data_IF_493885482180
#
_entry.id   IF_493885482180
#
_cell.length_a   1.000
_cell.length_b   1.000
_cell.length_c   1.000
_cell.angle_alpha   90.00
_cell.angle_beta   90.00
_cell.angle_gamma   90.00
#
_symmetry.space_group_name_H-M   'P 1'
#
loop_
_entity.id
_entity.type
_entity.pdbx_description
1 polymer ?
#
# COMPACT_ATOMS: atom_id res chain seq x y z
N UNK A 1 15.40 4.37 -6.62
CA UNK A 1 14.52 4.03 -6.66
C UNK A 1 14.36 5.91 -7.42
N UNK A 2 13.31 5.81 -8.73
CA UNK A 2 13.20 7.75 -8.70
C UNK A 2 11.66 7.77 -8.82
N UNK A 3 11.74 8.63 -7.85
CA UNK A 3 10.29 9.46 -7.65
C UNK A 3 9.29 9.00 -8.89
N UNK A 4 9.46 9.46 -9.87
CA UNK A 4 8.40 8.97 -10.55
C UNK A 4 7.70 7.52 -11.09
N UNK A 5 8.77 6.82 -10.96
CA UNK A 5 8.51 5.45 -10.93
C UNK A 5 7.42 4.91 -10.04
N UNK A 6 7.07 5.31 -9.23
CA UNK A 6 5.94 4.72 -8.16
C UNK A 6 5.10 5.89 -8.15
N UNK A 7 3.85 6.02 -9.12
CA UNK A 7 2.76 6.53 -9.06
C UNK A 7 1.75 6.23 -8.30
N UNK A 8 1.72 4.70 -8.01
CA UNK A 8 0.53 3.82 -7.50
C UNK A 8 0.78 3.95 -6.16
N UNK A 9 1.74 4.15 -5.55
CA UNK A 9 1.79 4.67 -3.96
C UNK A 9 1.08 5.82 -3.37
N UNK A 10 1.86 6.33 -4.20
CA UNK A 10 0.76 8.21 -4.42
C UNK A 10 -0.35 8.38 -4.51
N UNK A 11 -0.54 7.82 -5.53
CA UNK A 11 -2.49 7.77 -5.79
C UNK A 11 -2.90 6.80 -4.55
N UNK A 12 -2.49 5.57 -3.43
CA UNK A 12 -2.86 4.83 -2.61
C UNK A 12 -3.19 6.12 -1.44
N UNK A 13 -1.59 6.54 -0.94
CA UNK A 13 -2.10 7.66 0.39
C UNK A 13 -2.49 9.15 -0.18
N UNK A 14 -3.47 9.12 -1.65
CA UNK A 14 -3.90 10.09 -2.23
C UNK A 14 -5.47 9.66 -1.59
N UNK A 15 -6.31 8.28 -1.17
CA UNK A 15 -7.43 7.87 -1.03
C UNK A 15 -7.55 8.27 0.15
N UNK A 16 -6.52 8.52 1.62
CA UNK A 16 -6.47 8.91 2.24
C UNK A 16 -6.64 8.22 3.57
N UNK A 17 -6.00 6.67 3.22
CA UNK A 17 -5.68 5.45 4.00
C UNK A 17 -5.17 5.64 5.25
N UNK A 18 -4.59 5.00 6.31
CA UNK A 18 -3.59 5.38 7.32
C UNK A 18 -2.61 4.06 7.63
N UNK A 19 -3.43 2.92 6.88
CA UNK A 19 -2.55 1.93 6.68
C UNK A 19 -2.67 1.09 5.33
N UNK A 20 -1.80 0.46 5.21
CA UNK A 20 -1.89 -0.37 3.81
C UNK A 20 -2.85 -1.86 4.35
N UNK A 21 -3.30 -1.96 5.57
CA UNK A 21 -4.66 -3.19 5.65
C UNK A 21 -5.65 -2.34 6.05
N UNK A 22 -6.90 -3.50 5.29
CA UNK A 22 -8.48 -3.08 5.78
C UNK A 22 -9.15 -2.27 4.88
N UNK A 23 -10.18 -2.89 4.80
CA UNK A 23 -11.34 -2.45 3.44
C UNK A 23 -12.35 -1.18 4.09
N UNK A 24 -12.03 -0.67 5.46
CA UNK A 24 -13.08 0.06 5.82
C UNK A 24 -12.43 1.31 6.73
N UNK A 25 -12.34 2.21 6.19
CA UNK A 25 -11.84 3.87 6.61
C UNK A 25 -10.66 4.27 8.10
N UNK A 26 -10.45 4.90 8.08
CA UNK A 26 -9.24 5.40 8.36
C UNK A 26 -8.92 4.69 10.12
N UNK A 27 -8.71 3.21 10.02
CA UNK A 27 -8.23 2.76 11.26
C UNK A 27 -6.82 2.93 11.83
N UNK A 28 -6.23 3.31 12.20
CA UNK A 28 -4.73 2.94 12.54
C UNK A 28 -4.87 1.54 12.97
N UNK A 29 -2.93 0.83 13.13
CA UNK A 29 -3.24 -0.26 13.79
C UNK A 29 -3.73 -0.38 15.16
N UNK A 30 -4.36 -1.68 15.77
CA UNK A 30 -4.98 -2.44 16.52
C UNK A 30 -3.84 -3.56 16.79
N UNK A 31 -4.47 -4.00 18.19
CA UNK A 31 -3.76 -5.28 18.54
C UNK A 31 -2.47 -5.33 19.04
N UNK A 32 -2.00 -6.82 18.26
CA UNK A 32 -0.52 -6.87 18.69
C UNK A 32 0.11 -5.83 17.61
N UNK A 33 0.02 -5.41 16.67
CA UNK A 33 1.06 -4.15 16.46
C UNK A 33 1.06 -3.00 16.60
N UNK A 34 -0.06 -2.43 16.98
CA UNK A 34 -0.40 -1.12 17.80
C UNK A 34 -0.05 -1.52 19.13
N UNK A 35 -0.13 -2.44 19.91
CA UNK A 35 0.65 -2.87 21.10
C UNK A 35 2.27 -2.96 21.46
N UNK A 36 3.06 -3.74 19.75
CA UNK A 36 4.32 -4.01 19.77
C UNK A 36 5.03 -2.12 19.88
N UNK A 37 4.50 -1.27 18.75
CA UNK A 37 4.24 -0.21 18.60
C UNK A 37 4.16 0.63 20.05
N UNK A 38 3.38 0.98 20.80
CA UNK A 38 3.22 1.19 22.16
C UNK A 38 4.48 1.09 23.06
N UNK A 39 4.64 0.17 23.42
CA UNK A 39 5.54 -0.55 24.29
C UNK A 39 6.97 0.19 23.71
N UNK A 40 7.20 0.16 22.66
CA UNK A 40 8.37 0.45 21.89
C UNK A 40 8.83 2.48 22.10
N UNK A 41 7.48 3.10 22.14
CA UNK A 41 7.49 4.60 22.51
C UNK A 41 7.52 5.00 23.84
N UNK A 42 6.86 3.65 24.65
CA UNK A 42 7.00 4.23 26.26
C UNK A 42 8.27 3.55 26.96
N UNK A 43 9.57 3.09 26.61
CA UNK A 43 10.46 2.81 26.57
C UNK A 43 11.40 4.21 26.48
N UNK A 44 11.05 5.07 25.38
CA UNK A 44 11.78 6.43 25.22
C UNK A 44 11.89 7.46 26.01
N UNK A 45 13.41 7.63 26.33
CA UNK A 45 13.07 9.30 26.85
C UNK A 45 11.75 10.61 27.07
N UNK A 46 11.52 11.40 27.71
CA UNK A 46 10.62 11.92 27.51
C UNK A 46 10.55 13.27 26.39
N UNK A 47 12.06 12.94 26.00
CA UNK A 47 12.37 14.41 25.27
C UNK A 47 12.66 13.74 23.90
N UNK A 48 12.29 12.08 23.28
CA UNK A 48 12.99 11.29 21.99
C UNK A 48 12.50 12.26 20.90
N UNK A 49 13.52 11.75 19.86
CA UNK A 49 13.54 12.48 18.88
C UNK A 49 13.13 10.83 17.75
N UNK A 50 12.48 10.80 17.00
CA UNK A 50 11.56 9.60 16.14
C UNK A 50 12.04 9.98 15.31
N UNK A 51 12.41 9.02 14.16
CA UNK A 51 12.03 9.36 12.45
C UNK A 51 10.99 7.57 12.16
N UNK A 52 10.10 7.77 11.57
CA UNK A 52 9.23 7.04 10.58
C UNK A 52 9.52 7.49 9.01
N UNK A 53 10.46 6.15 8.85
CA UNK A 53 10.69 6.07 7.45
C UNK A 53 9.91 5.19 6.58
N UNK A 54 9.53 5.53 4.99
CA UNK A 54 8.41 4.71 4.80
C UNK A 54 7.25 4.37 5.31
N UNK A 55 7.00 6.11 5.59
CA UNK A 55 6.06 5.82 6.78
C UNK A 55 4.40 6.02 6.13
N UNK A 56 4.01 6.46 4.96
CA UNK A 56 2.99 6.49 4.12
C UNK A 56 1.99 7.54 5.04
N UNK A 57 1.03 7.37 5.26
CA UNK A 57 0.17 8.41 5.57
C UNK A 57 0.56 8.56 7.43
N UNK A 58 1.67 7.83 7.80
CA UNK A 58 2.14 7.95 9.46
C UNK A 58 1.41 7.72 10.48
N UNK A 59 1.37 5.98 10.18
CA UNK A 59 0.37 4.77 10.70
C UNK A 59 1.25 5.07 12.72
N UNK A 60 2.46 4.36 12.12
CA UNK A 60 2.89 4.04 13.07
C UNK A 60 3.52 5.53 13.90
N UNK A 61 3.84 6.65 13.35
CA UNK A 61 4.16 7.88 13.94
C UNK A 61 3.24 8.61 15.03
N UNK A 62 1.94 8.59 14.56
CA UNK A 62 0.87 8.83 14.79
C UNK A 62 0.44 7.80 16.23
N UNK A 63 1.30 6.67 16.34
CA UNK A 63 1.09 6.19 17.39
C UNK A 63 2.10 6.62 18.34
N UNK A 64 3.27 7.01 17.69
CA UNK A 64 4.23 7.77 18.80
C UNK A 64 3.79 8.89 19.80
N UNK A 65 2.95 9.63 18.64
CA UNK A 65 2.59 11.45 19.29
C UNK A 65 0.88 11.16 19.87
N UNK A 66 0.34 10.00 19.83
CA UNK A 66 -0.90 9.76 20.81
C UNK A 66 0.29 9.19 22.38
N UNK A 67 1.04 8.06 21.83
CA UNK A 67 1.92 7.96 22.99
C UNK A 67 2.50 9.03 24.18
N UNK A 68 3.13 9.76 23.24
CA UNK A 68 3.86 11.66 23.73
C UNK A 68 2.44 11.72 24.21
N UNK A 69 1.37 12.11 23.87
CA UNK A 69 0.41 12.89 24.76
C UNK A 69 -0.31 12.65 25.86
N UNK A 70 -0.29 11.14 25.85
CA UNK A 70 -0.99 10.11 27.12
C UNK A 70 -0.22 9.72 28.16
N UNK A 71 1.05 10.01 28.09
CA UNK A 71 2.37 9.86 28.83
C UNK A 71 3.29 11.13 28.84
N UNK A 72 2.30 12.17 28.65
CA UNK A 72 3.19 13.67 28.90
C UNK A 72 4.89 13.93 28.59
N UNK A 73 5.04 13.06 27.18
CA UNK A 73 6.32 12.58 26.90
C UNK A 73 6.34 13.88 24.93
N UNK A 74 7.32 14.24 25.30
CA UNK A 74 7.98 15.48 24.49
C UNK A 74 8.19 15.41 23.57
N UNK A 75 8.14 14.20 22.71
CA UNK A 75 7.93 13.58 21.25
C UNK A 75 8.84 15.07 20.29
N UNK A 76 9.91 15.16 19.78
CA UNK A 76 9.81 15.23 18.57
C UNK A 76 9.59 14.17 17.38
N UNK A 77 8.76 14.32 16.53
CA UNK A 77 8.39 13.39 15.25
C UNK A 77 8.52 14.29 13.87
N UNK A 78 9.28 12.90 13.19
CA UNK A 78 9.28 13.09 11.93
C UNK A 78 8.77 11.62 10.99
N UNK A 79 8.12 12.09 9.80
CA UNK A 79 7.90 11.04 9.24
C UNK A 79 7.51 11.35 7.34
N UNK A 80 8.32 10.09 6.84
CA UNK A 80 8.89 10.29 5.54
C UNK A 80 8.11 9.32 4.31
N UNK A 81 8.13 9.27 3.47
CA UNK A 81 7.91 8.82 2.44
C UNK A 81 8.31 9.18 1.09
N UNK A 82 8.73 8.11 -0.12
CA UNK A 82 8.94 8.62 -1.53
C UNK A 82 8.05 8.95 -1.82
N UNK A 83 6.53 8.32 -1.53
CA UNK A 83 5.12 8.79 -2.22
C UNK A 83 4.88 10.35 -1.83
N UNK A 84 3.96 10.86 -2.35
CA UNK A 84 3.14 12.19 -1.83
C UNK A 84 2.43 11.31 -0.91
N UNK A 85 2.01 12.05 0.64
CA UNK A 85 1.45 11.78 1.76
C UNK A 85 0.91 12.91 2.35
N UNK A 86 -0.34 12.69 2.93
CA UNK A 86 -1.01 13.68 2.93
C UNK A 86 -1.74 13.89 4.20
N UNK A 87 -1.25 14.13 5.05
CA UNK A 87 -1.44 14.05 6.28
C UNK A 87 -2.57 14.86 7.20
N UNK A 88 -3.15 15.60 6.05
CA UNK A 88 -4.21 16.20 6.56
C UNK A 88 -5.70 15.69 6.80
N UNK A 89 -5.53 14.94 5.79
CA UNK A 89 -6.66 13.96 5.29
C UNK A 89 -7.38 12.70 6.55
N UNK A 90 -6.31 12.10 7.37
CA UNK A 90 -6.77 10.79 7.93
C UNK A 90 -7.21 10.66 9.18
N UNK A 91 -8.52 10.50 9.61
CA UNK A 91 -8.46 10.08 10.92
C UNK A 91 -9.69 10.95 11.70
N UNK A 92 -9.99 9.90 12.87
CA UNK A 92 -10.66 10.89 13.46
C UNK A 92 -9.84 12.21 14.86
N UNK A 93 -11.13 12.89 15.28
CA UNK A 93 -10.34 14.14 15.98
C UNK A 93 -9.28 13.96 16.53
N UNK A 94 -9.19 13.18 17.33
CA UNK A 94 -7.82 12.38 18.43
C UNK A 94 -6.75 12.04 17.30
N UNK A 95 -7.00 11.46 16.68
CA UNK A 95 -5.92 11.04 15.31
C UNK A 95 -5.38 12.46 14.85
N UNK A 96 -6.36 13.31 14.31
CA UNK A 96 -5.76 14.38 13.68
C UNK A 96 -5.25 15.31 14.53
N UNK A 97 -5.67 15.69 15.86
CA UNK A 97 -4.26 16.25 16.71
C UNK A 97 -3.92 15.56 16.96
N UNK A 98 -3.14 13.92 17.40
CA UNK A 98 -2.14 13.76 17.72
C UNK A 98 -1.07 14.00 16.41
N UNK A 99 -1.32 14.28 15.15
CA UNK A 99 -0.97 14.29 13.95
C UNK A 99 -0.08 15.89 13.44
N UNK A 100 -0.58 16.70 14.18
CA UNK A 100 -0.50 18.19 14.07
C UNK A 100 1.25 18.35 14.92
N UNK A 101 1.40 17.30 15.74
CA UNK A 101 3.07 17.14 16.43
C UNK A 101 3.84 16.70 15.08
N UNK A 102 3.46 16.19 14.16
CA UNK A 102 4.68 15.04 13.57
C UNK A 102 4.89 16.17 12.24
N UNK A 103 6.00 16.00 11.81
CA UNK A 103 6.74 16.85 10.16
C UNK A 103 6.60 15.40 9.45
N UNK A 104 5.64 15.98 8.22
CA UNK A 104 6.32 15.17 7.37
C UNK A 104 6.26 15.58 5.97
N UNK A 105 6.88 14.49 5.69
CA UNK A 105 8.46 14.51 4.19
C UNK A 105 7.87 14.00 3.35
N UNK A 106 7.49 14.40 2.53
CA UNK A 106 6.94 13.50 0.94
C UNK A 106 7.97 13.62 0.19
N UNK A 107 8.11 12.74 -0.78
CA UNK A 107 9.30 12.44 -1.95
C UNK A 107 10.52 12.51 -1.35
N UNK A 108 10.80 11.47 -0.32
CA UNK A 108 11.97 11.18 0.44
C UNK A 108 12.02 9.87 0.79
N UNK A 109 13.04 9.59 -0.22
CA UNK A 109 13.56 8.04 -0.41
C UNK A 109 13.75 7.68 1.12
N UNK A 110 14.10 6.65 1.36
CA UNK A 110 14.93 5.89 2.68
C UNK A 110 16.56 5.90 2.96
N UNK A 111 16.85 6.08 1.33
CA UNK A 111 18.42 6.43 0.91
C UNK A 111 19.01 7.75 1.43
N UNK A 112 18.33 8.40 2.05
CA UNK A 112 18.43 9.83 2.10
C UNK A 112 17.24 10.51 2.59
N UNK A 113 17.84 10.83 3.88
CA UNK A 113 16.96 11.99 5.14
C UNK A 113 17.75 13.19 4.82
N UNK A 114 16.53 14.31 5.02
CA UNK A 114 17.03 15.57 5.45
C UNK A 114 16.90 15.78 6.69
N UNK A 115 18.16 15.34 7.35
CA UNK A 115 18.11 15.33 9.00
C UNK A 115 19.39 14.95 8.74
N UNK A 116 20.03 16.06 10.03
CA UNK A 116 21.72 16.00 10.46
C UNK A 116 22.28 14.70 10.90
N UNK A 117 23.41 14.07 11.28
CA UNK A 117 24.31 13.21 11.74
C UNK A 117 23.57 13.35 13.18
N UNK A 118 23.44 11.90 13.81
CA UNK A 118 23.21 11.69 15.18
C UNK A 118 22.34 12.07 16.05
N UNK A 119 21.39 12.95 15.05
CA UNK A 119 19.95 13.37 15.77
C UNK A 119 18.55 12.24 16.28
N UNK A 120 18.56 10.96 15.88
CA UNK A 120 17.25 10.18 16.09
C UNK A 120 17.81 9.85 17.20
N UNK A 121 16.75 9.47 18.42
CA UNK A 121 16.77 7.94 19.38
C UNK A 121 16.35 6.77 18.94
N UNK A 122 15.39 6.64 18.07
CA UNK A 122 15.13 5.66 17.20
C UNK A 122 14.40 6.30 15.83
N UNK A 123 14.82 5.30 14.71
CA UNK A 123 14.07 5.11 13.40
C UNK A 123 13.15 3.98 13.34
N UNK A 124 11.91 4.64 12.72
CA UNK A 124 11.35 2.89 13.18
C UNK A 124 10.87 3.22 11.78
N UNK A 125 10.31 1.54 10.85
CA UNK A 125 9.44 1.59 9.79
C UNK A 125 8.34 0.14 9.86
N UNK A 126 7.36 0.17 9.25
CA UNK A 126 6.42 -0.44 8.72
C UNK A 126 5.89 -0.93 7.71
N UNK A 127 6.23 -2.23 7.45
CA UNK A 127 6.04 -2.78 5.66
C UNK A 127 6.39 -1.72 4.64
N UNK A 128 7.46 -1.27 4.75
CA UNK A 128 8.18 0.08 4.16
C UNK A 128 9.48 -0.18 3.85
N UNK A 129 10.33 -0.35 4.78
CA UNK A 129 11.81 0.31 4.64
C UNK A 129 12.49 -1.45 3.77
N UNK A 130 11.91 -2.50 3.64
CA UNK A 130 12.41 -3.45 2.70
C UNK A 130 12.27 -3.20 1.17
N UNK A 131 11.48 -2.28 0.79
CA UNK A 131 11.34 -1.79 -0.48
C UNK A 131 12.17 -0.90 -1.15
N UNK A 132 13.34 -0.51 -0.27
CA UNK A 132 14.43 0.29 -0.79
C UNK A 132 15.54 -0.68 -0.95
N UNK A 133 16.81 0.43 -0.92
CA UNK A 133 18.14 -0.26 -1.16
C UNK A 133 18.78 -0.60 0.50
N UNK A 134 18.53 -1.81 0.54
CA UNK A 134 18.88 -2.11 2.18
C UNK A 134 20.15 -1.61 2.65
N UNK A 135 21.03 -1.89 1.68
CA UNK A 135 22.39 -1.61 2.14
C UNK A 135 22.96 0.07 2.12
N UNK A 136 22.02 1.18 1.48
CA UNK A 136 22.04 2.18 1.72
C UNK A 136 21.57 3.30 2.18
N UNK A 137 20.32 2.02 2.89
CA UNK A 137 18.75 2.80 3.47
C UNK A 137 19.38 2.39 5.19
N UNK A 138 20.16 1.59 5.24
CA UNK A 138 20.77 1.12 6.25
C UNK A 138 22.06 1.93 6.82
N UNK A 139 23.23 2.33 6.14
CA UNK A 139 23.86 3.18 6.17
C UNK A 139 23.56 4.71 6.48
N UNK A 140 21.95 5.13 5.94
CA UNK A 140 21.80 5.82 6.01
C UNK A 140 20.85 6.38 7.58
N UNK A 141 20.17 5.22 8.00
CA UNK A 141 19.68 5.23 9.19
C UNK A 141 20.79 5.11 10.08
N UNK A 142 21.97 5.08 10.19
CA UNK A 142 23.03 4.55 10.86
C UNK A 142 23.40 6.07 11.21
N UNK A 143 23.39 7.01 9.79
CA UNK A 143 24.00 8.19 9.93
C UNK A 143 23.24 9.24 10.51
N UNK A 144 21.79 8.83 10.79
CA UNK A 144 20.98 10.23 11.38
C UNK A 144 20.67 9.48 12.70
N UNK A 145 20.96 8.09 13.45
CA UNK A 145 20.45 7.31 15.11
C UNK A 145 22.09 8.25 15.85
N UNK A 146 21.91 9.22 16.22
CA UNK A 146 22.47 9.25 17.86
C UNK A 146 23.10 8.23 17.97
N UNK A 147 24.47 8.61 18.68
CA UNK A 147 25.49 6.84 19.49
C UNK A 147 24.29 6.27 20.26
N UNK A 148 23.81 4.96 20.25
CA UNK A 148 23.33 4.23 21.21
C UNK A 148 21.98 4.18 20.53
N UNK A 149 21.53 5.04 19.40
CA UNK A 149 20.13 4.94 19.13
C UNK A 149 19.81 3.71 18.86
N UNK A 150 18.34 2.97 18.30
CA UNK A 150 17.69 2.00 17.51
C UNK A 150 17.06 2.09 16.59
N UNK A 151 16.88 1.05 15.73
CA UNK A 151 16.42 1.32 14.74
C UNK A 151 15.53 -0.22 14.51
N UNK A 152 14.13 -0.01 14.71
CA UNK A 152 13.20 -0.64 14.63
C UNK A 152 12.28 -0.80 13.23
N UNK A 153 12.33 -2.46 12.67
CA UNK A 153 11.03 -2.21 11.84
C UNK A 153 10.36 -3.33 12.01
N UNK A 154 8.97 -3.52 11.44
CA UNK A 154 8.19 -4.45 11.00
C UNK A 154 7.93 -4.88 9.21
N UNK A 155 8.37 -5.76 8.83
CA UNK A 155 8.48 -6.17 7.62
C UNK A 155 7.66 -7.04 7.10
N UNK A 156 7.57 -7.18 5.81
CA UNK A 156 6.56 -8.33 5.54
C UNK A 156 7.42 -9.55 5.22
N UNK A 157 7.25 -11.28 6.10
CA UNK A 157 7.68 -12.41 5.85
C UNK A 157 6.95 -12.89 4.78
N UNK A 158 7.47 -13.65 4.02
CA UNK A 158 7.40 -14.48 2.39
C UNK A 158 6.25 -15.85 3.00
N UNK A 159 6.21 -15.91 3.81
CA UNK A 159 5.27 -16.70 4.16
C UNK A 159 4.27 -16.48 5.14
N UNK A 160 3.63 -14.67 5.46
CA UNK A 160 2.86 -14.18 6.30
C UNK A 160 1.89 -14.60 5.40
N UNK A 161 0.45 -14.59 5.80
CA UNK A 161 -1.35 -14.46 5.57
C UNK A 161 -1.16 -13.04 4.76
N UNK A 162 -0.60 -12.20 5.05
CA UNK A 162 -0.52 -11.62 4.25
C UNK A 162 0.02 -11.23 2.87
N UNK A 163 1.19 -11.76 2.78
CA UNK A 163 2.28 -11.70 1.55
C UNK A 163 1.18 -13.09 0.28
N UNK A 164 0.63 -13.87 1.23
CA UNK A 164 0.08 -15.16 0.74
C UNK A 164 -1.40 -14.54 -0.05
N UNK A 165 -2.12 -13.54 0.74
CA UNK A 165 -3.21 -13.50 0.00
C UNK A 165 -3.01 -12.36 -0.69
N UNK A 166 -2.03 -11.53 -0.97
CA UNK A 166 -1.33 -10.91 -1.56
C UNK A 166 -1.46 -11.05 -3.03
N UNK A 167 -0.50 -12.91 -3.45
CA UNK A 167 0.00 -13.44 -4.67
C UNK A 167 -1.56 -13.54 -5.01
N UNK A 168 -2.73 -14.16 -4.10
CA UNK A 168 -3.75 -14.75 -4.59
C UNK A 168 -4.60 -13.60 -5.37
N UNK A 169 -4.63 -11.88 -4.97
CA UNK A 169 -5.40 -11.11 -5.46
C UNK A 169 -4.16 -10.52 -6.64
N UNK A 170 -3.14 -10.25 -6.84
CA UNK A 170 -2.13 -9.70 -8.04
C UNK A 170 -2.37 -11.24 -9.12
N UNK A 171 -2.76 -12.38 -8.68
CA UNK A 171 -3.21 -13.40 -9.57
C UNK A 171 -4.54 -12.90 -10.58
N UNK A 172 -5.78 -12.63 -9.70
CA UNK A 172 -6.93 -12.39 -10.33
C UNK A 172 -6.55 -11.22 -10.78
N UNK A 173 -6.10 -9.98 -10.78
CA UNK A 173 -5.61 -8.57 -11.88
C UNK A 173 -5.34 -8.91 -12.79
N UNK A 174 -4.03 -9.70 -12.67
CA UNK A 174 -3.44 -10.24 -14.01
C UNK A 174 -4.49 -10.86 -14.57
N UNK A 175 -4.81 -11.80 -13.74
CA UNK A 175 -6.16 -12.77 -15.15
C UNK A 175 -7.27 -11.46 -15.80
N UNK A 176 -7.69 -10.74 -14.96
CA UNK A 176 -8.67 -10.06 -15.75
C UNK A 176 -7.49 -8.82 -16.50
N UNK A 177 -6.59 -8.14 -16.26
CA UNK A 177 -5.97 -7.38 -17.56
C UNK A 177 -5.09 -8.22 -18.53
N UNK A 178 -4.54 -8.79 -18.25
CA UNK A 178 -3.41 -9.53 -19.33
C UNK A 178 -4.16 -10.95 -20.31
N UNK A 179 -4.25 -12.09 -18.66
CA UNK A 179 -4.73 -13.46 -19.40
C UNK A 179 -6.02 -13.16 -20.12
N UNK A 180 -7.03 -12.75 -19.60
CA UNK A 180 -8.33 -12.53 -20.87
C UNK A 180 -8.69 -11.35 -21.34
N UNK A 181 -7.34 -10.15 -20.93
CA UNK A 181 -7.68 -9.06 -21.66
C UNK A 181 -9.45 -8.72 -21.39
N UNK A 182 -9.76 -8.83 -20.57
CA UNK A 182 -11.47 -8.22 -20.17
C UNK A 182 -11.60 -6.79 -20.58
N UNK A 183 -10.79 -5.83 -19.94
CA UNK A 183 -10.91 -4.46 -20.49
C UNK A 183 -10.91 -3.77 -21.49
N UNK A 184 -10.13 -4.42 -22.48
CA UNK A 184 -9.81 -4.38 -24.03
C UNK A 184 -10.70 -4.98 -24.27
N UNK A 185 -11.42 -6.15 -24.49
CA UNK A 185 -12.67 -6.62 -24.78
C UNK A 185 -14.18 -5.64 -24.57
N UNK A 186 -14.23 -5.27 -23.94
CA UNK A 186 -15.02 -4.55 -22.72
C UNK A 186 -15.07 -2.95 -23.69
N UNK A 187 -13.79 -2.68 -23.95
CA UNK A 187 -13.69 -1.33 -24.29
C UNK A 187 -13.97 -1.71 -26.15
N UNK A 188 -13.76 -2.73 -27.04
CA UNK A 188 -14.29 -2.72 -27.90
C UNK A 188 -15.39 -2.97 -28.66
N UNK A 189 -16.14 -3.56 -27.83
CA UNK A 189 -17.45 -3.58 -27.52
C UNK A 189 -18.67 -2.27 -27.14
N UNK A 190 -17.94 -1.94 -25.99
CA UNK A 190 -18.87 -0.33 -25.95
C UNK A 190 -18.48 0.84 -27.03
N UNK A 191 -17.43 0.97 -27.64
CA UNK A 191 -17.24 1.70 -28.72
C UNK A 191 -17.82 1.18 -29.80
N UNK A 192 -18.11 -0.01 -30.30
CA UNK A 192 -19.17 -0.84 -31.39
C UNK A 192 -20.32 -0.18 -31.31
N UNK A 193 -21.06 0.01 -29.76
CA UNK A 193 -22.66 0.59 -29.63
C UNK A 193 -22.77 2.03 -30.04
N UNK A 194 -21.66 2.58 -30.67
CA UNK A 194 -21.91 3.78 -31.08
C UNK A 194 -22.56 5.19 -29.76
N UNK A 195 -22.72 6.12 -30.47
CA UNK A 195 -23.29 7.00 -29.39
C UNK A 195 -24.91 6.89 -28.96
N UNK A 196 -25.12 7.43 -28.19
CA UNK A 196 -27.02 7.44 -27.59
C UNK A 196 -27.22 7.92 -28.66
N UNK A 197 -28.71 7.04 -28.71
CA UNK A 197 -30.04 7.09 -30.12
C UNK A 197 -31.22 7.50 -28.85
N UNK A 198 -32.15 8.35 -29.40
CA UNK A 198 -33.65 8.33 -28.87
C UNK A 198 -34.25 7.74 -30.09
N UNK A 199 -34.15 7.18 -30.96
CA UNK A 199 -34.60 5.69 -32.05
C UNK A 199 -34.54 4.80 -31.42
N UNK A 200 -35.61 3.81 -30.78
CA UNK A 200 -35.64 2.46 -30.74
C UNK A 200 -34.92 1.88 -31.54
N UNK A 201 -35.08 2.17 -33.05
CA UNK A 201 -34.87 1.06 -34.31
C UNK A 201 -33.04 1.50 -34.67
N UNK A 202 -32.84 2.60 -33.95
CA UNK A 202 -31.49 2.97 -33.59
C UNK A 202 -30.54 2.13 -32.76
N UNK A 203 -30.79 2.01 -31.74
CA UNK A 203 -30.71 1.39 -30.56
C UNK A 203 -30.51 -0.03 -31.06
N UNK A 204 -31.77 -0.77 -31.74
CA UNK A 204 -31.54 -1.84 -31.62
C UNK A 204 -30.72 -2.44 -32.99
N UNK A 205 -30.85 -1.37 -34.08
CA UNK A 205 -29.93 -1.89 -34.70
C UNK A 205 -28.75 -1.77 -34.03
N UNK A 206 -27.74 -1.02 -33.10
CA UNK A 206 -26.53 -0.89 -32.54
C UNK A 206 -25.87 -2.19 -32.11
N UNK A 207 -27.23 -2.52 -31.00
CA UNK A 207 -27.36 -3.57 -30.22
C UNK A 207 -27.04 -4.80 -30.81
N UNK A 208 -28.16 -4.88 -31.98
CA UNK A 208 -27.78 -6.19 -32.82
C UNK A 208 -26.06 -6.54 -33.73
N UNK A 209 -25.58 -4.74 -34.26
CA UNK A 209 -24.56 -4.86 -34.72
C UNK A 209 -23.24 -5.75 -33.56
N UNK A 210 -23.20 -4.65 -32.60
CA UNK A 210 -22.33 -5.41 -31.31
C UNK A 210 -22.21 -6.75 -30.49
N UNK A 211 -22.97 -7.72 -31.16
CA UNK A 211 -23.68 -8.74 -30.36
C UNK A 211 -22.67 -9.77 -30.18
N UNK A 212 -22.25 -9.39 -31.07
CA UNK A 212 -20.69 -10.46 -31.32
C UNK A 212 -19.68 -10.22 -29.52
N UNK A 213 -19.72 -9.15 -29.79
CA UNK A 213 -18.79 -8.49 -29.24
C UNK A 213 -19.10 -8.59 -27.79
N UNK A 214 -20.31 -8.23 -27.25
CA UNK A 214 -21.06 -8.01 -26.01
C UNK A 214 -20.91 -10.33 -25.94
N UNK A 215 -21.03 -11.19 -26.85
CA UNK A 215 -21.01 -12.34 -26.29
C UNK A 215 -19.38 -12.71 -25.40
N UNK A 216 -18.38 -11.94 -26.71
CA UNK A 216 -17.18 -12.27 -26.23
C UNK A 216 -17.00 -12.07 -24.89
N UNK A 217 -17.64 -10.73 -24.90
CA UNK A 217 -17.36 -9.78 -23.16
C UNK A 217 -17.74 -11.06 -22.04
N UNK A 218 -18.98 -11.35 -22.51
CA UNK A 218 -19.92 -12.63 -21.74
C UNK A 218 -18.65 -13.43 -21.18
N UNK A 219 -18.20 -13.71 -22.25
CA UNK A 219 -17.75 -15.16 -22.15
C UNK A 219 -16.72 -15.35 -21.45
N UNK A 220 -15.76 -14.34 -21.94
CA UNK A 220 -14.65 -13.42 -20.92
C UNK A 220 -14.97 -13.38 -19.26
N UNK A 221 -16.27 -12.87 -19.10
CA UNK A 221 -16.49 -12.45 -17.37
C UNK A 221 -17.07 -14.04 -16.70
N UNK A 222 -17.20 -14.83 -17.78
CA UNK A 222 -17.82 -16.27 -17.07
C UNK A 222 -16.67 -17.10 -17.10
N UNK A 223 -15.67 -17.18 -17.90
CA UNK A 223 -14.43 -17.59 -17.48
C UNK A 223 -13.75 -17.17 -16.34
N UNK A 224 -13.81 -15.70 -16.11
CA UNK A 224 -13.43 -15.36 -14.89
C UNK A 224 -13.93 -15.58 -13.43
N UNK A 225 -15.10 -15.62 -13.53
CA UNK A 225 -15.96 -16.31 -12.57
C UNK A 225 -15.91 -17.18 -12.20
N UNK A 226 -15.65 -18.08 -13.09
CA UNK A 226 -15.81 -19.88 -13.15
C UNK A 226 -14.44 -20.30 -12.20
N UNK A 227 -13.14 -19.46 -12.54
CA UNK A 227 -11.83 -19.40 -12.24
C UNK A 227 -11.64 -19.03 -10.64
N UNK A 228 -11.86 -17.49 -10.47
CA UNK A 228 -12.22 -17.03 -9.43
C UNK A 228 -12.85 -17.00 -8.33
N UNK A 229 -14.39 -17.92 -8.82
CA UNK A 229 -15.45 -17.83 -7.56
C UNK A 229 -15.84 -16.79 -6.95
N UNK A 230 -16.13 -16.90 -5.57
CA UNK A 230 -17.05 -15.21 -5.17
C UNK A 230 -15.75 -14.60 -4.40
N UNK A 231 -14.30 -14.47 -5.19
CA UNK A 231 -13.53 -13.45 -4.27
C UNK A 231 -14.09 -12.05 -4.49
N UNK A 232 -13.81 -11.25 -3.71
CA UNK A 232 -14.40 -9.91 -3.67
C UNK A 232 -13.83 -9.11 -4.51
N UNK A 233 -12.41 -9.12 -5.03
CA UNK A 233 -11.83 -8.39 -6.93
C UNK A 233 -12.83 -8.68 -7.88
N UNK A 234 -12.95 -10.14 -7.96
CA UNK A 234 -13.44 -11.17 -9.00
C UNK A 234 -14.88 -10.57 -9.07
N UNK A 235 -15.69 -10.20 -7.62
CA UNK A 235 -16.76 -9.50 -7.96
C UNK A 235 -17.09 -7.86 -8.18
N UNK A 236 -16.00 -7.16 -7.36
CA UNK A 236 -16.11 -6.10 -7.83
C UNK A 236 -15.58 -5.81 -9.29
N UNK A 237 -14.35 -6.16 -10.21
CA UNK A 237 -14.51 -6.05 -11.11
C UNK A 237 -15.78 -6.74 -12.64
N UNK A 238 -16.36 -7.47 -12.17
CA UNK A 238 -17.28 -7.54 -12.63
C UNK A 238 -18.71 -6.78 -13.05
N UNK A 239 -18.65 -6.30 -10.94
CA UNK A 239 -19.91 -5.53 -10.86
C UNK A 239 -19.75 -4.27 -11.79
N UNK A 240 -18.30 -3.70 -11.86
CA UNK A 240 -18.17 -2.24 -12.39
C UNK A 240 -18.82 -2.52 -14.08
N UNK A 241 -18.01 -3.35 -14.89
CA UNK A 241 -17.94 -3.99 -15.98
C UNK A 241 -19.89 -3.93 -16.20
N UNK A 242 -20.23 -5.04 -15.71
CA UNK A 242 -21.94 -5.05 -15.67
C UNK A 242 -22.82 -3.78 -16.04
N UNK A 243 -22.20 -2.67 -14.55
CA UNK A 243 -22.82 -1.59 -14.27
C UNK A 243 -22.58 -0.66 -15.80
N UNK A 244 -21.16 -0.58 -16.06
CA UNK A 244 -21.06 0.37 -17.08
C UNK A 244 -21.41 -0.53 -18.49
N UNK A 245 -21.76 -1.47 -18.76
CA UNK A 245 -22.56 -1.86 -19.64
C UNK A 245 -23.93 -1.73 -19.70
N UNK A 246 -24.90 -1.74 -18.54
CA UNK A 246 -26.17 -1.68 -18.12
C UNK A 246 -26.16 -0.12 -18.40
N UNK A 247 -25.23 0.91 -18.02
CA UNK A 247 -25.55 2.46 -18.38
C UNK A 247 -25.64 2.87 -19.55
N UNK A 248 -24.55 1.94 -20.72
CA UNK A 248 -23.80 2.08 -21.60
C UNK A 248 -24.67 2.77 -22.88
N UNK A 249 -25.80 2.85 -23.25
CA UNK A 249 -27.28 3.46 -23.92
C UNK A 249 -27.58 4.84 -23.57
N UNK A 250 -27.20 5.37 -21.75
CA UNK A 250 -27.26 6.31 -21.35
C UNK A 250 -25.79 7.35 -21.25
N UNK A 251 -24.86 7.21 -21.57
CA UNK A 251 -23.69 7.45 -21.63
C UNK A 251 -22.76 7.65 -22.82
N UNK A 252 -22.17 8.70 -23.56
CA UNK A 252 -21.54 8.84 -24.78
C UNK A 252 -20.39 7.98 -24.65
N UNK A 253 -19.89 7.87 -25.91
CA UNK A 253 -19.18 7.04 -26.24
C UNK A 253 -17.29 6.99 -25.39
N UNK A 254 -17.31 8.12 -25.31
CA UNK A 254 -16.26 9.28 -24.46
C UNK A 254 -16.40 8.62 -23.16
N UNK A 255 -17.56 8.75 -22.50
CA UNK A 255 -17.60 8.63 -20.66
C UNK A 255 -17.55 7.20 -20.74
N UNK A 256 -18.24 6.29 -21.39
CA UNK A 256 -18.05 4.41 -21.01
C UNK A 256 -16.83 4.18 -21.15
N UNK A 257 -15.70 4.73 -22.36
CA UNK A 257 -14.65 4.10 -22.54
C UNK A 257 -13.62 4.76 -21.50
N UNK A 258 -13.98 6.14 -21.08
CA UNK A 258 -13.54 6.92 -19.68
C UNK A 258 -13.64 6.33 -18.22
N UNK A 259 -14.65 5.98 -18.02
CA UNK A 259 -14.94 4.50 -16.79
C UNK A 259 -14.51 3.47 -17.07
N UNK A 260 -14.02 2.34 -18.46
CA UNK A 260 -13.94 1.90 -18.47
C UNK A 260 -12.14 1.70 -17.83
N UNK A 261 -11.25 2.74 -18.49
CA UNK A 261 -10.02 3.36 -18.72
C UNK A 261 -9.75 3.32 -16.92
N UNK A 262 -10.53 4.39 -16.39
CA UNK A 262 -10.20 4.28 -14.76
C UNK A 262 -10.42 3.46 -14.09
N UNK A 263 -11.20 2.61 -14.36
CA UNK A 263 -11.02 0.79 -13.78
C UNK A 263 -9.91 0.46 -13.77
N UNK A 264 -9.26 0.15 -15.60
CA UNK A 264 -8.70 -0.50 -15.40
C UNK A 264 -7.19 0.23 -14.97
N UNK A 265 -7.12 1.25 -14.87
CA UNK A 265 -5.67 1.84 -14.07
C UNK A 265 -6.02 1.60 -13.16
N UNK A 266 -7.16 1.51 -12.04
CA UNK A 266 -7.25 1.26 -10.37
C UNK A 266 -6.74 -0.15 -10.42
N UNK A 267 -7.25 -1.27 -11.31
CA UNK A 267 -6.32 -2.56 -11.23
C UNK A 267 -4.95 -2.61 -11.74
N UNK A 268 -4.58 -2.34 -12.37
CA UNK A 268 -3.36 -1.81 -13.07
C UNK A 268 -2.59 -1.01 -11.75
N UNK A 269 -2.88 -0.10 -11.16
CA UNK A 269 -2.45 0.30 -9.39
C UNK A 269 -2.47 -0.42 -8.70
N UNK A 270 -3.27 -1.20 -8.30
CA UNK A 270 -3.23 -1.89 -7.24
C UNK A 270 -2.68 -3.00 -7.20
N UNK A 271 -2.52 -3.70 -8.46
CA UNK A 271 -1.16 -5.15 -9.13
C UNK A 271 -0.23 -4.53 -8.72
N UNK A 272 0.00 -3.15 -9.15
CA UNK A 272 1.27 -2.86 -8.81
C UNK A 272 2.28 -2.82 -7.71
N UNK A 273 1.41 -2.43 -6.29
CA UNK A 273 1.34 -2.19 -5.25
C UNK A 273 1.45 -3.82 -4.63
N UNK A 274 0.77 -4.53 -5.30
CA UNK A 274 0.72 -6.25 -4.44
C UNK A 274 2.14 -6.68 -5.37
N UNK A 275 2.74 -6.37 -6.51
CA UNK A 275 3.88 -6.98 -6.78
C UNK A 275 5.13 -6.37 -6.05
N UNK A 276 4.84 -4.97 -5.56
CA UNK A 276 5.63 -4.84 -4.87
C UNK A 276 6.08 -5.18 -4.01
N UNK A 277 4.86 -5.55 -2.93
CA UNK A 277 5.11 -6.10 -1.71
C UNK A 277 5.22 -7.64 -1.47
N UNK A 278 4.99 -8.35 -2.77
CA UNK A 278 6.01 -9.47 -2.70
C UNK A 278 6.92 -9.90 -3.37
N UNK A 279 7.57 -9.28 -3.76
CA UNK A 279 8.84 -8.68 -4.28
C UNK A 279 9.83 -8.28 -3.17
N UNK A 280 9.14 -7.48 -1.89
CA UNK A 280 10.01 -6.60 -1.13
C UNK A 280 10.10 -7.93 -0.14
N UNK A 281 8.83 -8.92 0.57
CA UNK A 281 8.58 -9.80 1.45
C UNK A 281 10.11 -10.45 1.55
N UNK A 282 10.65 -10.78 2.48
CA UNK A 282 11.71 -10.89 3.06
C UNK A 282 11.55 -12.62 3.83
N UNK A 283 12.56 -13.35 3.19
CA UNK A 283 12.56 -15.09 3.38
C UNK A 283 14.05 -14.85 4.30
N UNK A 284 13.99 -16.06 5.02
CA UNK A 284 15.73 -15.86 6.40
C UNK A 284 17.06 -15.77 5.31
N UNK A 285 16.95 -15.88 4.14
CA UNK A 285 18.13 -15.55 3.19
C UNK A 285 18.61 -14.21 3.25
N UNK A 286 17.41 -13.48 3.26
CA UNK A 286 16.82 -11.57 2.68
C UNK A 286 17.52 -11.83 3.99
N UNK A 287 17.00 -11.76 5.26
CA UNK A 287 17.02 -11.10 6.54
C UNK A 287 18.56 -11.85 7.13
N UNK A 288 19.09 -12.65 6.75
CA UNK A 288 21.07 -13.19 6.64
C UNK A 288 21.41 -11.86 5.83
N UNK A 289 21.30 -11.43 4.79
CA UNK A 289 21.51 -11.09 4.02
C UNK A 289 21.70 -9.14 5.03
N UNK A 290 20.32 -8.78 5.49
CA UNK A 290 20.16 -7.71 6.02
C UNK A 290 21.28 -7.77 7.22
N UNK A 291 21.47 -9.05 7.69
CA UNK A 291 21.96 -9.09 9.35
C UNK A 291 23.90 -8.57 8.74
N UNK A 292 24.05 -8.91 7.99
CA UNK A 292 25.38 -8.97 7.26
C UNK A 292 25.45 -7.19 6.95
N UNK A 293 24.81 -6.42 6.47
CA UNK A 293 24.74 -5.47 5.82
C UNK A 293 24.60 -4.12 6.95
N UNK A 294 23.87 -4.97 8.06
CA UNK A 294 23.43 -3.89 9.41
C UNK A 294 25.06 -3.88 9.99
N UNK A 295 25.53 -5.07 9.94
CA UNK A 295 27.13 -4.55 10.65
C UNK A 295 27.97 -4.10 9.86
N UNK A 296 28.08 -4.19 8.49
CA UNK A 296 28.79 -3.32 7.70
C UNK A 296 28.16 -2.12 7.72
N UNK A 297 27.48 -1.30 8.46
CA UNK A 297 26.93 0.02 8.21
C UNK A 297 27.16 0.39 9.74
N UNK A 298 27.43 -0.28 10.49
CA UNK A 298 28.53 -0.26 12.02
C UNK A 298 27.16 -0.37 13.02
N UNK A 299 26.10 -1.01 12.39
CA UNK A 299 25.48 -1.49 14.10
C UNK A 299 25.79 -2.54 14.70
N UNK A 300 26.10 -2.16 16.01
CA UNK A 300 26.24 -2.98 16.97
C UNK A 300 25.55 -4.20 17.20
N UNK A 301 24.51 -4.72 16.94
CA UNK A 301 23.77 -6.09 17.30
C UNK A 301 23.14 -5.82 15.98
N UNK A 302 22.31 -6.72 15.86
CA UNK A 302 21.10 -7.15 14.76
C UNK A 302 20.65 -8.63 15.33
N UNK A 303 19.18 -8.31 14.97
CA UNK A 303 18.34 -9.15 15.87
C UNK A 303 17.23 -9.49 14.80
N UNK A 304 16.69 -10.09 14.53
CA UNK A 304 15.47 -10.52 13.38
C UNK A 304 14.47 -11.90 14.31
N UNK A 305 13.09 -11.64 14.40
CA UNK A 305 12.11 -12.92 15.56
C UNK A 305 10.85 -12.40 14.27
N UNK A 306 10.23 -13.57 14.14
CA UNK A 306 9.21 -13.37 13.40
C UNK A 306 7.86 -12.90 14.33
N UNK A 307 6.76 -12.13 14.09
CA UNK A 307 5.99 -11.33 14.71
C UNK A 307 4.64 -12.17 14.26
N UNK A 308 4.13 -12.49 15.19
CA UNK A 308 2.89 -13.38 14.93
C UNK A 308 1.48 -12.53 16.03
N UNK A 309 0.55 -12.75 15.16
CA UNK A 309 -0.71 -11.52 15.26
C UNK A 309 -1.65 -12.77 16.05
N UNK A 310 -2.69 -12.14 16.51
CA UNK A 310 -3.78 -12.98 17.12
C UNK A 310 -3.55 -14.46 16.61
N UNK A 311 -4.23 -15.88 16.93
CA UNK A 311 -4.53 -17.09 16.85
C UNK A 311 -3.15 -17.45 15.74
N UNK A 312 -1.87 -17.07 16.88
CA UNK A 312 -0.51 -17.59 15.76
C UNK A 312 -0.50 -17.40 14.32
N UNK A 313 -1.34 -16.79 14.23
CA UNK A 313 -0.70 -16.18 12.46
C UNK A 313 0.00 -15.10 11.95
N UNK A 314 1.40 -15.39 11.48
CA UNK A 314 2.54 -15.01 10.95
C UNK A 314 2.24 -13.70 10.24
N UNK A 315 2.98 -12.87 10.99
CA UNK A 315 2.40 -11.24 10.45
C UNK A 315 3.46 -10.63 9.82
N UNK A 316 4.73 -11.12 10.20
CA UNK A 316 5.88 -10.74 9.78
C UNK A 316 7.14 -10.60 10.22
N UNK A 317 8.10 -9.95 9.90
CA UNK A 317 9.35 -9.55 10.94
C UNK A 317 9.64 -8.79 11.66
N UNK A 318 9.96 -8.79 13.10
CA UNK A 318 10.53 -7.91 14.09
C UNK A 318 12.36 -7.52 13.52
N UNK A 319 12.84 -6.57 13.26
CA UNK A 319 14.53 -6.29 13.22
C UNK A 319 14.24 -4.95 14.04
N UNK A 320 15.27 -5.57 15.16
CA UNK A 320 16.15 -4.78 16.06
C UNK A 320 17.20 -4.62 15.58
N UNK A 321 18.19 -3.65 15.48
CA UNK A 321 19.33 -2.56 15.23
C UNK A 321 19.15 -1.90 15.93
N UNK A 322 21.10 -2.09 16.78
CA UNK A 322 21.64 -1.05 17.76
C UNK A 322 22.97 -1.18 17.43
#
# INVERSE_FOLDING_TARGET
>A
MDIDELPHWSSFWDQGYITTFGDSKPKNYDGVVRDFWEEKFLELPTDARILDIAAGNGAVATIAAQVGRKHDKAFFIAATDIANIHAELVGDEETKLARKSIEFHSRTPCEHQPFDNDYFNIVTSQFGFEYSDIEKTLAEIRRVLMPGGKFIAVSHHVDSTLIRTAEVEREIYFRALDKLDIFGAVRRYLKAIGEPAEDPKLVRKAMKKSRPLSDAVNSKLDEFRSINGSDERSIFIVGVISQIAHNAMRMTVAERLDAVDETRTFCQQHRARLNDMVNAALDQQKIDALTLAARAAGFESAHSLKLFAEDDQLAGWQIHLR
#
